data_IF_064811759675
#
_entry.id   IF_064811759675
#
_cell.length_a   1.000
_cell.length_b   1.000
_cell.length_c   1.000
_cell.angle_alpha   90.00
_cell.angle_beta   90.00
_cell.angle_gamma   90.00
#
_symmetry.space_group_name_H-M   'P 1'
#
loop_
_entity.id
_entity.type
_entity.pdbx_description
1 polymer ?
#
# COMPACT_ATOMS: atom_id res chain seq x y z
N UNK A 1 7.54 -15.32 12.73
CA UNK A 1 6.34 -16.19 11.81
C UNK A 1 6.00 -15.02 10.75
N UNK A 2 5.73 -15.27 9.21
CA UNK A 2 5.16 -14.45 8.76
C UNK A 2 3.79 -15.20 8.78
N UNK A 3 2.96 -14.35 9.25
CA UNK A 3 1.69 -15.15 9.84
C UNK A 3 0.58 -14.94 8.33
N UNK A 4 -0.57 -15.42 8.59
CA UNK A 4 -1.43 -16.12 7.58
C UNK A 4 -2.85 -14.79 6.99
N UNK A 5 -2.17 -13.78 7.62
CA UNK A 5 -2.69 -12.70 7.33
C UNK A 5 -2.80 -12.25 5.86
N UNK A 6 -4.10 -12.34 5.19
CA UNK A 6 -4.10 -12.07 3.85
C UNK A 6 -4.61 -10.12 3.85
N UNK A 7 -4.89 -9.59 2.68
CA UNK A 7 -5.01 -8.48 2.26
C UNK A 7 -6.63 -8.08 2.18
N UNK A 8 -7.71 -9.42 2.53
CA UNK A 8 -9.09 -9.16 2.60
C UNK A 8 -9.11 -9.26 4.05
N UNK A 9 -8.43 -9.66 4.91
CA UNK A 9 -7.95 -9.82 6.58
C UNK A 9 -8.44 -8.45 6.71
N UNK A 10 -7.06 -7.69 6.71
CA UNK A 10 -6.97 -6.82 6.85
C UNK A 10 -8.06 -5.38 6.62
N UNK A 11 -8.58 -5.93 5.10
CA UNK A 11 -9.35 -4.64 4.07
C UNK A 11 -10.49 -5.00 4.90
N UNK A 12 -11.41 -6.29 5.78
CA UNK A 12 -12.70 -6.83 6.25
C UNK A 12 -12.82 -6.27 7.88
N UNK A 13 -11.13 -6.51 8.40
CA UNK A 13 -11.59 -5.67 9.52
C UNK A 13 -11.70 -4.34 10.03
N UNK A 14 -11.13 -3.51 8.82
CA UNK A 14 -10.79 -2.10 8.96
C UNK A 14 -12.55 -1.74 8.71
N UNK A 15 -12.92 -2.63 7.63
CA UNK A 15 -14.37 -2.25 7.28
C UNK A 15 -15.34 -2.25 8.27
N UNK A 16 -14.85 -2.80 9.41
CA UNK A 16 -16.06 -3.63 10.74
C UNK A 16 -15.52 -2.04 11.47
N UNK A 17 -14.54 -1.98 11.79
CA UNK A 17 -13.76 -0.69 12.65
C UNK A 17 -14.28 0.49 12.25
N UNK A 18 -14.36 0.84 11.16
CA UNK A 18 -14.11 2.25 10.34
C UNK A 18 -15.33 2.72 9.74
N UNK A 19 -15.46 3.95 9.46
CA UNK A 19 -16.50 4.39 9.17
C UNK A 19 -16.31 4.32 7.82
N UNK A 20 -17.25 4.08 6.44
CA UNK A 20 -16.98 3.23 4.95
C UNK A 20 -15.96 4.22 4.15
N UNK A 21 -15.49 5.51 4.21
CA UNK A 21 -14.69 6.56 3.51
C UNK A 21 -13.44 6.31 4.30
N UNK A 22 -12.90 5.43 5.64
CA UNK A 22 -11.53 5.59 5.79
C UNK A 22 -10.90 4.12 5.96
N UNK A 23 -11.68 3.17 5.71
CA UNK A 23 -11.18 1.68 5.22
C UNK A 23 -10.10 1.75 4.10
N UNK A 24 -9.02 1.06 4.17
CA UNK A 24 -8.46 0.72 2.75
C UNK A 24 -8.52 0.20 2.36
N UNK A 25 -8.79 0.45 0.33
CA UNK A 25 -9.49 -0.04 -0.26
C UNK A 25 -7.85 -1.24 -1.49
N UNK A 26 -6.63 -1.01 -0.70
CA UNK A 26 -5.66 -2.13 -1.15
C UNK A 26 -4.78 -1.89 -0.01
N UNK A 27 -4.34 -2.84 0.51
CA UNK A 27 -3.31 -3.39 1.31
C UNK A 27 -1.81 -4.31 0.35
N UNK A 28 -0.97 -3.96 0.58
CA UNK A 28 -0.09 -4.13 -0.12
C UNK A 28 1.13 -4.81 1.11
N UNK A 29 1.45 -6.07 1.42
CA UNK A 29 2.65 -6.33 2.48
C UNK A 29 3.92 -6.43 1.57
N UNK A 30 4.46 -5.44 2.85
CA UNK A 30 6.33 -5.45 1.87
C UNK A 30 7.31 -6.24 3.15
N UNK A 31 8.57 -6.26 2.82
CA UNK A 31 9.41 -6.86 3.65
C UNK A 31 9.96 -6.07 4.31
N UNK A 32 10.20 -4.63 4.00
CA UNK A 32 10.30 -3.62 4.68
C UNK A 32 10.00 -2.40 4.00
N UNK A 33 9.98 -0.97 4.80
CA UNK A 33 9.11 0.10 4.55
C UNK A 33 10.80 1.00 4.10
N UNK A 34 10.54 1.71 3.43
CA UNK A 34 12.06 2.57 2.76
C UNK A 34 11.82 3.86 4.09
N UNK A 35 13.15 3.78 4.74
CA UNK A 35 13.96 4.53 6.10
C UNK A 35 15.00 5.61 5.88
N UNK A 36 14.78 7.00 6.52
CA UNK A 36 15.92 7.75 6.11
C UNK A 36 16.97 6.71 6.82
N UNK A 37 18.12 7.74 6.43
CA UNK A 37 19.26 7.48 7.53
C UNK A 37 19.15 6.95 9.21
N UNK A 38 18.13 7.51 9.71
CA UNK A 38 17.30 7.65 11.06
C UNK A 38 16.55 7.23 11.02
N UNK A 39 16.30 6.31 10.23
CA UNK A 39 15.09 5.27 10.43
C UNK A 39 13.53 5.66 10.59
N UNK A 40 13.10 6.78 10.13
CA UNK A 40 12.05 7.11 9.70
C UNK A 40 11.74 6.89 8.45
N UNK A 41 10.36 6.37 8.07
CA UNK A 41 9.19 5.95 7.36
C UNK A 41 9.76 7.07 6.36
N UNK A 42 9.84 6.96 4.75
CA UNK A 42 10.10 8.31 3.96
C UNK A 42 8.92 7.79 3.07
N UNK A 43 7.85 8.71 3.59
CA UNK A 43 5.99 8.51 3.24
C UNK A 43 5.93 8.99 1.27
N UNK A 44 6.85 9.86 1.28
CA UNK A 44 7.07 10.77 -0.01
C UNK A 44 7.97 9.38 -1.09
N UNK A 45 8.74 9.19 -0.68
CA UNK A 45 9.35 7.52 -1.58
C UNK A 45 8.19 6.68 -2.15
N UNK A 46 7.42 6.57 -0.76
CA UNK A 46 6.49 5.23 -1.28
C UNK A 46 5.02 5.73 -2.07
N UNK A 47 4.82 7.34 -2.32
CA UNK A 47 3.83 8.03 -2.28
C UNK A 47 4.62 8.03 -4.29
N UNK A 48 5.73 8.52 -4.96
CA UNK A 48 6.22 8.65 -6.04
C UNK A 48 6.21 7.08 -6.03
N UNK A 49 6.53 6.39 -5.65
CA UNK A 49 6.38 4.77 -6.05
C UNK A 49 4.75 4.17 -6.69
N UNK A 50 4.32 4.41 -6.11
CA UNK A 50 2.74 4.78 -6.23
C UNK A 50 2.14 5.39 -7.38
N UNK A 51 2.77 6.05 -7.65
CA UNK A 51 2.08 7.38 -8.71
C UNK A 51 2.86 7.24 -9.69
N UNK A 52 4.00 6.62 -9.81
CA UNK A 52 4.29 6.04 -11.04
C UNK A 52 4.16 4.60 -11.60
N UNK A 53 3.82 3.42 -10.56
CA UNK A 53 2.85 2.12 -11.07
C UNK A 53 1.76 2.85 -11.81
N UNK A 54 0.28 3.54 -11.44
CA UNK A 54 -0.44 4.18 -11.52
C UNK A 54 -0.28 4.98 -13.19
N UNK A 55 0.96 5.84 -13.26
CA UNK A 55 1.28 5.95 -14.45
C UNK A 55 1.11 5.24 -15.62
N UNK A 56 2.05 4.26 -15.01
CA UNK A 56 2.38 3.01 -16.21
C UNK A 56 1.10 2.38 -16.06
N UNK A 57 0.76 1.72 -15.40
CA UNK A 57 -0.82 1.50 -15.47
C UNK A 57 -1.50 1.56 -16.69
N UNK A 58 -2.29 3.27 -16.34
CA UNK A 58 -2.46 4.16 -17.28
C UNK A 58 -2.18 3.61 -18.93
N UNK A 59 -1.01 3.94 -18.96
CA UNK A 59 -0.39 3.94 -20.27
C UNK A 59 0.22 2.86 -20.70
N UNK A 60 -1.05 1.32 -21.31
CA UNK A 60 -0.87 0.51 -22.03
C UNK A 60 0.33 0.67 -23.21
N UNK A 61 1.65 0.16 -22.94
CA UNK A 61 2.42 0.74 -24.41
C UNK A 61 1.97 0.49 -25.24
N UNK A 62 1.71 1.02 -26.24
CA UNK A 62 1.70 1.85 -27.73
C UNK A 62 2.33 0.09 -28.15
N UNK A 63 1.39 -0.74 -28.27
CA UNK A 63 1.74 -2.17 -29.17
C UNK A 63 0.54 -2.64 -30.81
#
# INVERSE_FOLDING_TARGET
AKGKTTEDDIINWARDNMAAYKYPRVVEFVDALPKSGTGKVMWRTLQEQENARNEAAEKPAAA
#
